data_IF_081045851920
#
_entry.id   IF_081045851920
#
_cell.length_a   1.000
_cell.length_b   1.000
_cell.length_c   1.000
_cell.angle_alpha   90.00
_cell.angle_beta   90.00
_cell.angle_gamma   90.00
#
_symmetry.space_group_name_H-M   'P 1'
#
loop_
_entity.id
_entity.type
_entity.pdbx_description
1 polymer ?
#
# COMPACT_ATOMS: atom_id res chain seq x y z
N UNK A 1 -15.31 21.85 -6.23
CA UNK A 1 -14.60 21.24 -6.59
C UNK A 1 -14.75 20.14 -6.97
N UNK A 2 -13.07 20.05 -8.27
CA UNK A 2 -13.37 18.91 -8.87
C UNK A 2 -13.11 17.57 -8.07
N UNK A 3 -12.62 17.39 -7.08
CA UNK A 3 -11.63 16.59 -5.89
C UNK A 3 -12.62 15.87 -5.03
N UNK A 4 -14.26 16.75 -4.95
CA UNK A 4 -15.08 16.37 -4.21
C UNK A 4 -15.77 15.08 -4.96
N UNK A 5 -15.76 15.04 -6.36
CA UNK A 5 -16.52 14.26 -7.09
C UNK A 5 -15.55 12.78 -6.99
N UNK A 6 -16.65 11.58 -6.73
CA UNK A 6 -16.12 10.33 -7.19
C UNK A 6 -16.22 10.09 -8.94
N UNK A 7 -14.71 9.66 -9.03
CA UNK A 7 -14.74 9.16 -10.38
C UNK A 7 -15.14 7.38 -10.88
N UNK A 8 -16.58 7.05 -11.62
CA UNK A 8 -16.49 5.65 -11.61
C UNK A 8 -15.67 4.95 -12.23
N UNK A 9 -14.97 5.09 -12.85
CA UNK A 9 -13.67 4.28 -13.33
C UNK A 9 -12.57 4.03 -12.45
N UNK A 10 -12.61 4.81 -11.12
CA UNK A 10 -11.73 4.97 -9.72
C UNK A 10 -12.63 4.09 -8.93
N UNK A 11 -13.75 3.30 -9.47
CA UNK A 11 -14.45 2.28 -8.22
C UNK A 11 -14.41 0.84 -8.84
N UNK A 12 -13.63 0.09 -7.79
CA UNK A 12 -14.25 -1.41 -8.32
C UNK A 12 -15.16 -1.79 -7.91
N UNK A 13 -16.43 -2.32 -9.05
CA UNK A 13 -17.96 -2.47 -8.68
C UNK A 13 -17.61 -3.56 -8.31
N UNK A 14 -16.81 -4.70 -7.52
CA UNK A 14 -17.37 -5.98 -6.68
C UNK A 14 -17.22 -4.96 -4.84
N UNK A 15 -16.64 -3.98 -4.81
CA UNK A 15 -16.76 -2.93 -3.91
C UNK A 15 -17.60 -1.96 -3.31
N UNK A 16 -18.11 -2.58 -1.92
CA UNK A 16 -19.02 -1.32 -2.00
C UNK A 16 -19.03 -0.10 -1.48
N UNK A 17 -19.22 0.95 -1.64
CA UNK A 17 -18.72 2.34 -2.04
C UNK A 17 -19.33 2.81 -0.23
N UNK A 18 -19.03 2.78 0.65
CA UNK A 18 -19.75 3.74 1.99
C UNK A 18 -19.55 5.15 1.73
N UNK A 19 -20.76 5.63 2.54
CA UNK A 19 -21.29 6.69 2.32
C UNK A 19 -20.48 7.63 3.14
N UNK A 20 -19.62 7.56 4.24
CA UNK A 20 -18.72 8.00 5.06
C UNK A 20 -17.36 7.44 5.34
N UNK A 21 -16.59 8.14 5.06
CA UNK A 21 -14.99 7.46 5.31
C UNK A 21 -14.71 8.62 6.36
N UNK A 22 -13.52 8.32 7.42
CA UNK A 22 -12.97 9.12 8.26
C UNK A 22 -11.87 10.51 7.68
N UNK A 23 -12.40 11.06 6.24
CA UNK A 23 -11.64 11.89 6.16
C UNK A 23 -11.68 13.41 6.74
N UNK A 24 -11.89 13.18 8.05
CA UNK A 24 -12.48 14.90 8.26
C UNK A 24 -11.50 16.23 8.13
N UNK A 25 -10.63 16.01 7.46
CA UNK A 25 -9.59 16.77 7.45
C UNK A 25 -10.11 18.12 6.51
N UNK A 26 -10.50 17.37 4.93
CA UNK A 26 -10.97 18.22 4.08
C UNK A 26 -12.39 17.91 3.52
N UNK A 27 -13.32 17.34 4.67
CA UNK A 27 -14.21 17.19 4.20
C UNK A 27 -14.52 15.85 3.28
N UNK A 28 -15.70 15.66 3.18
CA UNK A 28 -16.35 14.70 1.68
C UNK A 28 -15.50 14.85 0.81
N UNK A 29 -14.77 14.18 0.01
CA UNK A 29 -13.84 13.37 -1.31
C UNK A 29 -14.30 12.85 -1.80
N UNK A 30 -13.92 13.05 -3.28
CA UNK A 30 -13.78 11.76 -3.98
C UNK A 30 -13.37 10.40 -3.95
N UNK A 31 -13.75 9.50 -4.20
CA UNK A 31 -12.88 8.09 -3.35
C UNK A 31 -12.90 7.26 -4.66
N UNK A 32 -11.58 6.38 -4.22
CA UNK A 32 -11.11 5.48 -5.15
C UNK A 32 -10.19 4.15 -4.09
N UNK A 33 -10.92 3.04 -5.61
CA UNK A 33 -10.10 1.72 -4.94
C UNK A 33 -8.93 1.72 -4.97
N UNK A 34 -8.49 2.02 -6.55
CA UNK A 34 -6.75 2.04 -6.99
C UNK A 34 -6.23 2.44 -6.40
N UNK A 35 -4.61 1.78 -6.37
CA UNK A 35 -3.59 2.19 -5.48
C UNK A 35 -2.05 2.34 -6.33
N UNK A 36 -1.02 3.16 -5.88
CA UNK A 36 -0.18 3.06 -6.53
C UNK A 36 0.67 2.18 -5.80
N UNK A 37 1.57 1.31 -6.32
CA UNK A 37 2.69 0.66 -6.15
C UNK A 37 3.60 1.26 -5.40
N UNK A 38 4.14 0.97 -4.07
CA UNK A 38 5.54 1.81 -3.65
C UNK A 38 6.13 1.59 -3.38
N UNK A 39 6.72 -0.59 -3.89
CA UNK A 39 7.21 -1.36 -3.29
C UNK A 39 7.37 -1.96 -2.33
N UNK A 40 8.42 -2.70 -2.21
CA UNK A 40 8.10 -3.72 -0.79
C UNK A 40 8.72 -3.05 0.74
N UNK A 41 8.80 -1.75 0.57
CA UNK A 41 9.50 -0.80 1.52
C UNK A 41 8.53 0.50 1.70
N UNK A 42 8.55 0.89 3.08
CA UNK A 42 8.54 2.65 3.50
C UNK A 42 9.72 3.19 3.90
N UNK A 43 9.73 4.65 4.17
CA UNK A 43 10.88 5.43 4.11
C UNK A 43 10.44 5.99 5.78
N UNK A 44 11.51 5.59 6.69
CA UNK A 44 11.08 5.68 8.36
C UNK A 44 11.69 7.34 8.43
N UNK A 45 10.50 8.16 7.80
CA UNK A 45 10.06 9.59 7.79
C UNK A 45 10.50 10.11 9.78
N UNK A 46 11.11 10.70 10.42
CA UNK A 46 10.84 11.27 11.57
C UNK A 46 9.29 12.35 11.13
N UNK A 47 8.49 11.75 11.65
CA UNK A 47 7.15 12.30 11.61
C UNK A 47 6.65 12.44 9.93
N UNK A 48 7.34 12.87 9.07
CA UNK A 48 5.92 13.27 7.46
C UNK A 48 6.87 12.57 6.45
N UNK A 49 6.81 11.14 6.59
CA UNK A 49 7.49 10.64 4.57
C UNK A 49 6.58 9.54 4.72
N UNK A 50 5.02 9.82 3.95
CA UNK A 50 5.06 8.65 3.51
C UNK A 50 5.14 8.20 2.44
N UNK A 51 4.99 7.22 1.26
CA UNK A 51 4.91 6.61 -0.01
C UNK A 51 4.89 7.58 -1.24
N UNK A 52 4.00 9.01 -1.43
CA UNK A 52 3.67 9.25 -1.88
C UNK A 52 3.52 11.27 -1.47
N UNK A 53 4.22 11.44 -0.40
CA UNK A 53 4.18 12.47 0.39
C UNK A 53 5.04 13.88 -0.18
N UNK A 54 4.30 14.66 0.33
CA UNK A 54 4.66 16.57 -0.27
C UNK A 54 3.68 17.40 0.50
N UNK A 55 3.81 17.67 1.78
CA UNK A 55 3.98 18.80 2.47
C UNK A 55 5.16 19.13 3.56
N UNK A 56 5.07 20.23 3.54
CA UNK A 56 6.22 21.36 4.46
C UNK A 56 6.92 20.59 5.53
N UNK A 57 8.31 20.11 5.30
CA UNK A 57 9.58 19.99 6.36
C UNK A 57 10.04 19.23 6.42
N UNK A 58 10.46 18.35 5.29
CA UNK A 58 11.26 17.24 5.35
C UNK A 58 11.34 16.16 4.31
N UNK A 59 12.24 16.88 3.60
CA UNK A 59 12.94 16.27 1.96
C UNK A 59 13.77 15.45 2.50
N UNK A 60 13.42 14.04 2.82
CA UNK A 60 14.58 13.40 3.02
C UNK A 60 15.21 13.07 1.39
N UNK A 61 16.36 13.18 1.41
CA UNK A 61 17.04 13.14 -0.26
C UNK A 61 17.27 11.46 -0.39
N UNK A 62 16.81 10.44 0.72
CA UNK A 62 16.79 9.12 0.20
C UNK A 62 15.80 8.68 -0.36
N UNK A 63 14.47 9.51 -0.85
CA UNK A 63 12.99 9.48 -1.08
C UNK A 63 12.80 9.16 -2.68
N UNK A 64 13.92 9.51 -3.10
CA UNK A 64 14.13 9.64 -4.80
C UNK A 64 14.64 8.72 -5.16
N UNK A 65 14.48 7.66 -4.60
CA UNK A 65 14.85 6.22 -5.46
C UNK A 65 13.57 5.36 -4.62
N UNK A 66 12.50 5.32 -5.05
CA UNK A 66 11.86 4.15 -4.37
C UNK A 66 11.89 2.85 -5.23
N UNK A 67 11.49 1.67 -4.45
CA UNK A 67 11.96 0.58 -4.54
C UNK A 67 10.81 0.20 -5.34
N UNK A 68 9.80 0.31 -4.95
CA UNK A 68 8.35 0.50 -6.14
C UNK A 68 8.74 0.89 -7.33
N UNK A 69 7.53 1.31 -8.47
CA UNK A 69 7.49 2.27 -9.47
C UNK A 69 7.12 3.86 -9.25
N UNK A 70 6.49 3.63 -8.25
CA UNK A 70 5.59 5.04 -7.99
C UNK A 70 6.31 6.10 -6.56
N UNK A 71 6.78 6.89 -6.14
CA UNK A 71 7.75 7.71 -5.08
C UNK A 71 6.94 8.69 -4.96
N UNK A 72 7.28 9.75 -4.19
CA UNK A 72 7.48 10.71 -4.03
C UNK A 72 8.16 12.08 -4.71
N UNK A 73 7.66 12.95 -5.99
CA UNK A 73 8.26 13.74 -6.65
C UNK A 73 9.67 12.91 -7.81
N UNK A 74 9.91 11.46 -7.92
CA UNK A 74 10.29 10.42 -8.71
C UNK A 74 10.03 10.38 -9.95
N UNK A 75 10.36 10.22 -10.64
CA UNK A 75 9.99 9.62 -12.31
C UNK A 75 10.48 8.00 -12.66
N UNK A 76 9.75 7.03 -13.20
CA UNK A 76 10.20 6.21 -13.26
C UNK A 76 9.89 5.94 -14.83
N UNK A 77 10.81 5.67 -16.25
CA UNK A 77 10.74 5.07 -17.28
C UNK A 77 10.84 3.92 -17.29
N UNK A 78 10.53 3.30 -18.44
CA UNK A 78 10.58 1.80 -18.75
C UNK A 78 11.93 0.81 -18.05
N UNK A 79 12.74 2.18 -19.01
CA UNK A 79 14.35 1.80 -18.82
C UNK A 79 15.08 1.23 -17.25
N UNK A 80 14.20 2.43 -16.19
CA UNK A 80 14.74 1.77 -14.90
C UNK A 80 13.83 0.87 -13.95
N UNK A 81 13.42 -0.40 -14.91
CA UNK A 81 12.58 -1.22 -14.26
C UNK A 81 13.31 -2.42 -15.22
N UNK A 82 14.18 -3.04 -14.71
CA UNK A 82 15.30 -3.93 -14.95
C UNK A 82 14.78 -5.18 -14.76
N UNK A 83 13.97 -5.49 -13.91
CA UNK A 83 13.49 -6.31 -13.11
C UNK A 83 12.26 -6.98 -14.49
N UNK A 84 12.07 -6.20 -15.06
CA UNK A 84 10.86 -6.53 -16.36
C UNK A 84 9.68 -5.83 -15.73
N UNK A 85 9.04 -5.14 -17.12
CA UNK A 85 7.67 -4.59 -16.75
C UNK A 85 6.52 -5.65 -16.55
N UNK A 86 6.88 -7.01 -16.89
CA UNK A 86 5.98 -7.79 -17.01
C UNK A 86 5.56 -8.21 -15.43
N UNK A 87 6.89 -8.21 -14.89
CA UNK A 87 7.42 -8.65 -13.46
C UNK A 87 6.89 -7.87 -11.99
N UNK A 88 6.95 -6.31 -12.64
CA UNK A 88 6.83 -5.42 -11.84
C UNK A 88 5.06 -4.76 -11.20
N UNK A 89 4.61 -4.35 -10.39
CA UNK A 89 3.24 -4.09 -10.06
C UNK A 89 3.26 -2.77 -10.11
N UNK A 90 2.59 -2.44 -10.72
CA UNK A 90 2.42 -0.84 -11.14
C UNK A 90 1.09 -0.94 -10.24
N UNK A 91 -0.25 -0.86 -10.13
CA UNK A 91 -1.16 -0.74 -9.25
C UNK A 91 -1.92 -1.44 -9.11
N UNK A 92 -2.77 -1.55 -7.70
CA UNK A 92 -3.36 -2.98 -7.19
C UNK A 92 -4.73 -2.23 -6.90
N UNK A 93 -5.89 -2.90 -5.81
CA UNK A 93 -7.03 -2.52 -5.86
C UNK A 93 -6.90 -2.65 -3.70
N UNK A 94 -7.26 -1.40 -3.21
CA UNK A 94 -8.21 -1.56 -2.07
C UNK A 94 -9.15 -1.48 -1.53
N UNK A 95 -9.94 -2.33 -0.60
CA UNK A 95 -11.06 -2.18 -0.47
C UNK A 95 -11.69 -0.85 0.64
N UNK A 96 -13.02 -0.42 0.65
CA UNK A 96 -13.10 0.39 1.53
C UNK A 96 -13.54 -0.11 2.82
N UNK A 97 -13.08 0.36 3.92
CA UNK A 97 -13.56 0.57 5.27
C UNK A 97 -15.32 0.06 5.15
N UNK A 98 -15.81 -0.88 5.28
CA UNK A 98 -17.56 -1.00 5.87
C UNK A 98 -18.10 -1.12 7.11
N UNK A 99 -16.60 -0.65 8.19
CA UNK A 99 -17.25 -0.87 9.54
C UNK A 99 -15.83 -0.21 10.21
N UNK A 100 -15.74 0.22 11.06
CA UNK A 100 -14.63 1.18 11.99
C UNK A 100 -13.58 -0.59 11.95
N UNK A 101 -14.04 -1.96 12.05
CA UNK A 101 -12.81 -3.02 12.46
C UNK A 101 -12.87 -3.47 11.20
N UNK A 102 -13.33 -3.41 9.76
CA UNK A 102 -13.63 -4.05 8.66
C UNK A 102 -11.36 -4.17 8.02
N UNK A 103 -11.26 -5.48 8.54
CA UNK A 103 -10.24 -6.07 8.06
C UNK A 103 -9.49 -5.20 6.59
N UNK A 104 -10.35 -5.04 5.64
CA UNK A 104 -9.95 -5.32 4.23
C UNK A 104 -10.27 -3.59 4.01
N UNK A 105 -10.93 -2.97 4.97
CA UNK A 105 -10.93 -1.34 4.12
C UNK A 105 -10.23 -0.92 5.36
N UNK A 106 -10.15 -0.71 6.70
CA UNK A 106 -9.31 0.00 7.47
C UNK A 106 -8.14 -0.18 7.67
N UNK A 107 -7.20 0.64 8.89
CA UNK A 107 -6.05 0.62 8.88
C UNK A 107 -6.00 0.75 10.35
N UNK A 108 -5.36 -0.03 10.83
CA UNK A 108 -4.91 -0.03 12.83
C UNK A 108 -3.98 1.00 12.71
N UNK A 109 -4.03 1.77 13.66
CA UNK A 109 -2.94 2.71 13.56
C UNK A 109 -2.42 2.87 15.22
N UNK A 110 -1.30 4.02 15.56
CA UNK A 110 -0.81 3.41 16.87
C UNK A 110 0.22 2.21 17.10
N UNK A 111 0.79 1.62 15.84
CA UNK A 111 1.12 -0.03 15.84
C UNK A 111 3.08 0.57 15.80
N UNK A 112 3.30 0.04 16.79
CA UNK A 112 4.82 0.29 17.01
C UNK A 112 5.82 -0.72 16.09
N UNK A 113 7.38 -0.33 15.68
CA UNK A 113 7.90 -1.27 15.06
C UNK A 113 8.25 -1.69 14.03
N UNK A 114 6.71 -1.35 13.09
CA UNK A 114 6.78 -1.36 11.75
C UNK A 114 7.93 -1.98 10.96
N UNK A 115 8.77 -0.82 11.05
CA UNK A 115 10.24 -1.03 10.62
C UNK A 115 11.10 -2.21 10.49
N UNK A 116 11.11 -2.72 11.74
CA UNK A 116 12.24 -3.51 11.83
C UNK A 116 11.56 -4.95 12.36
N UNK A 117 9.97 -4.98 12.47
CA UNK A 117 9.58 -6.04 12.28
C UNK A 117 7.70 -5.96 11.83
N UNK A 118 7.97 -5.86 10.52
CA UNK A 118 6.28 -5.56 10.08
C UNK A 118 5.43 -6.16 9.93
N UNK A 119 5.67 -8.00 10.11
CA UNK A 119 4.93 -8.93 10.29
C UNK A 119 3.71 -9.05 11.86
N UNK A 120 4.53 -7.97 12.50
CA UNK A 120 3.68 -7.56 13.96
C UNK A 120 2.15 -7.50 13.61
N UNK A 121 1.97 -6.37 12.31
CA UNK A 121 0.85 -5.90 12.01
C UNK A 121 -0.02 -7.45 11.82
N UNK A 122 0.06 -8.84 11.66
CA UNK A 122 -0.61 -9.83 11.55
C UNK A 122 -2.00 -10.07 13.06
N UNK A 123 -0.64 -9.63 13.99
CA UNK A 123 -1.01 -9.68 15.51
C UNK A 123 -2.42 -8.75 15.83
N UNK A 124 -2.70 -8.15 14.99
CA UNK A 124 -3.52 -7.14 15.21
C UNK A 124 -4.94 -7.74 14.41
N UNK A 125 -5.02 -8.82 13.96
CA UNK A 125 -6.22 -9.44 13.20
C UNK A 125 -6.72 -10.31 14.54
N UNK A 126 -7.99 -10.05 14.02
CA UNK A 126 -9.14 -11.27 14.93
C UNK A 126 -10.13 -11.75 14.16
N UNK A 127 -9.87 -12.61 13.19
CA UNK A 127 -10.67 -13.07 12.67
C UNK A 127 -10.81 -12.52 11.15
N UNK A 128 -12.46 -12.25 11.02
CA UNK A 128 -12.39 -11.40 9.71
C UNK A 128 -12.12 -9.82 9.71
N UNK A 129 -11.93 -9.49 11.25
CA UNK A 129 -11.78 -8.03 11.61
C UNK A 129 -10.74 -7.65 12.58
N UNK A 130 -10.26 -5.96 12.74
CA UNK A 130 -9.44 -6.13 13.76
C UNK A 130 -9.68 -6.43 15.25
N UNK A 131 -8.88 -6.60 16.24
CA UNK A 131 -9.26 -7.04 17.57
C UNK A 131 -9.95 -5.74 18.33
N UNK A 132 -10.54 -5.80 19.20
CA UNK A 132 -11.23 -4.96 19.89
C UNK A 132 -10.40 -4.21 20.83
N UNK A 133 -9.49 -4.25 21.13
CA UNK A 133 -8.39 -3.64 21.81
C UNK A 133 -7.38 -2.46 20.54
N UNK A 134 -7.61 -2.40 19.45
CA UNK A 134 -7.01 -2.33 18.27
C UNK A 134 -7.70 -1.24 17.78
N UNK A 135 -7.13 -0.01 17.82
CA UNK A 135 -7.62 1.27 17.70
C UNK A 135 -7.32 1.26 15.61
N UNK A 136 -8.41 2.04 14.85
CA UNK A 136 -8.28 1.86 13.38
C UNK A 136 -8.98 3.15 13.17
N UNK A 137 -8.64 3.30 11.49
CA UNK A 137 -9.14 4.81 11.07
C UNK A 137 -9.66 3.68 9.96
N UNK A 138 -10.80 4.84 9.55
CA UNK A 138 -11.43 4.62 7.53
C UNK A 138 -11.02 5.04 7.16
N UNK A 139 -9.55 5.72 6.74
CA UNK A 139 -9.52 6.50 5.61
C UNK A 139 -8.64 6.22 4.34
N UNK A 140 -8.99 4.56 4.13
CA UNK A 140 -8.60 4.08 3.09
C UNK A 140 -9.39 4.76 2.12
N UNK A 141 -8.90 4.63 0.93
CA UNK A 141 -9.92 5.59 -0.17
C UNK A 141 -10.48 7.14 -0.13
N UNK A 142 -10.62 7.29 1.05
CA UNK A 142 -11.66 8.38 1.17
C UNK A 142 -11.13 9.58 0.02
N UNK A 143 -9.70 9.53 -0.32
CA UNK A 143 -9.44 11.04 -1.04
C UNK A 143 -8.99 10.27 -2.54
N UNK A 144 -9.35 10.68 -3.71
CA UNK A 144 -8.13 10.06 -4.50
C UNK A 144 -7.40 10.93 -5.33
N UNK A 145 -7.71 12.62 -5.00
CA UNK A 145 -6.65 13.31 -5.21
C UNK A 145 -5.53 13.44 -3.97
N UNK A 146 -5.35 13.00 -3.49
CA UNK A 146 -4.32 12.72 -1.87
C UNK A 146 -3.52 11.56 -2.21
N UNK A 147 -2.37 12.42 -2.65
CA UNK A 147 -0.87 11.29 -2.92
C UNK A 147 -0.40 10.70 -1.46
N UNK A 148 -1.22 11.12 -0.44
CA UNK A 148 -0.84 10.45 1.01
C UNK A 148 -0.94 9.02 0.98
N UNK A 149 -0.08 7.49 1.58
CA UNK A 149 0.13 6.02 1.59
C UNK A 149 -1.54 5.87 2.16
N UNK A 150 -2.18 6.47 2.87
CA UNK A 150 -3.92 6.16 3.33
C UNK A 150 -5.00 5.93 2.41
N UNK A 151 -4.80 7.09 1.00
CA UNK A 151 -5.34 7.12 0.42
C UNK A 151 -5.28 6.70 -1.30
N UNK A 152 -3.41 7.16 -1.31
CA UNK A 152 -3.35 6.32 -2.74
C UNK A 152 -2.05 5.44 -2.79
N UNK A 153 -1.57 4.47 -1.77
CA UNK A 153 -0.54 3.90 -1.75
C UNK A 153 -1.02 2.65 -1.07
N UNK A 154 -0.09 1.64 -1.30
CA UNK A 154 0.20 0.48 -1.12
C UNK A 154 1.65 -0.38 -0.94
N UNK A 155 2.22 -1.35 -0.20
CA UNK A 155 3.34 -1.88 -0.33
C UNK A 155 2.88 -3.29 -0.55
N UNK A 156 4.28 -4.17 -0.45
CA UNK A 156 4.15 -5.24 -1.13
C UNK A 156 5.24 -6.08 0.38
N UNK A 157 4.89 -5.65 1.75
CA UNK A 157 5.70 -6.27 2.75
C UNK A 157 4.88 -7.45 2.83
N UNK A 158 3.10 -6.91 3.23
CA UNK A 158 2.70 -8.33 3.83
C UNK A 158 1.40 -8.83 2.49
N UNK A 159 1.42 -9.82 2.60
CA UNK A 159 0.81 -10.55 0.78
C UNK A 159 -1.05 -9.58 1.13
N UNK A 160 -1.79 -9.96 -0.07
CA UNK A 160 -2.83 -9.30 -0.35
C UNK A 160 -3.90 -10.23 0.84
N UNK A 161 -4.94 -9.22 1.06
CA UNK A 161 -5.71 -9.37 2.26
C UNK A 161 -5.38 -9.24 4.17
N UNK A 162 -3.87 -8.90 4.04
CA UNK A 162 -3.80 -9.02 5.21
C UNK A 162 -3.98 -7.61 6.21
N UNK A 163 -4.09 -7.69 7.39
CA UNK A 163 -4.44 -6.25 7.89
C UNK A 163 -3.42 -5.37 7.54
N UNK A 164 -3.65 -3.47 7.27
CA UNK A 164 -2.83 -2.22 7.38
C UNK A 164 -2.57 -2.08 8.61
N UNK A 165 -1.59 -1.64 8.83
CA UNK A 165 -1.00 -1.38 10.18
C UNK A 165 -0.12 0.56 9.93
N UNK A 166 -0.12 1.70 10.75
CA UNK A 166 0.33 2.58 10.37
C UNK A 166 0.69 3.27 11.88
N UNK A 167 1.37 3.70 12.24
CA UNK A 167 2.40 4.17 13.51
C UNK A 167 1.58 5.09 14.01
N UNK A 168 0.78 5.96 13.43
CA UNK A 168 -0.49 7.06 13.76
C UNK A 168 -1.97 7.66 12.73
N UNK A 169 -2.69 8.19 13.17
CA UNK A 169 -4.21 8.20 12.45
C UNK A 169 -3.69 9.05 11.34
N UNK A 170 -2.56 9.79 11.01
CA UNK A 170 -2.48 10.67 10.27
C UNK A 170 -1.88 10.19 8.60
N UNK A 171 -2.59 10.60 7.98
CA UNK A 171 -2.75 9.88 6.67
C UNK A 171 -1.68 9.73 5.70
N UNK A 172 -0.53 10.49 5.91
CA UNK A 172 0.95 10.87 5.44
C UNK A 172 1.81 9.88 6.57
N UNK A 173 1.56 9.35 7.07
CA UNK A 173 2.39 8.26 8.07
C UNK A 173 2.80 7.07 7.43
N UNK A 174 4.12 6.36 7.47
CA UNK A 174 4.41 5.22 6.73
C UNK A 174 3.22 3.86 7.66
N UNK A 175 3.29 3.24 7.19
CA UNK A 175 3.28 1.46 7.50
C UNK A 175 2.77 0.97 6.29
N UNK A 176 2.52 -0.30 6.93
CA UNK A 176 2.76 -1.71 6.16
C UNK A 176 1.05 -1.51 5.50
N UNK A 177 1.24 -1.29 4.36
CA UNK A 177 -0.51 -1.25 3.83
C UNK A 177 -0.35 -2.39 2.52
N UNK A 178 -0.74 -3.51 2.70
CA UNK A 178 -1.08 -4.30 1.73
C UNK A 178 -2.08 -4.45 0.45
N UNK A 179 -2.13 -4.52 -0.49
CA UNK A 179 -3.56 -4.41 -1.38
C UNK A 179 -4.60 -5.48 -0.47
N UNK A 180 -5.87 -4.95 -0.61
CA UNK A 180 -6.87 -5.68 -0.14
C UNK A 180 -8.23 -5.63 -1.04
N UNK A 181 -8.79 -6.82 -1.59
CA UNK A 181 -10.21 -6.62 -1.95
C UNK A 181 -11.49 -7.67 -1.66
N UNK A 182 -12.44 -7.46 -2.15
CA UNK A 182 -13.78 -8.54 -2.17
C UNK A 182 -13.68 -9.27 -2.85
N UNK A 183 -12.57 -9.52 -4.03
CA UNK A 183 -12.36 -11.07 -4.50
C UNK A 183 -11.78 -11.60 -3.51
N UNK A 184 -12.27 -13.28 -4.14
CA UNK A 184 -12.56 -14.39 -3.48
C UNK A 184 -10.95 -14.86 -3.30
N UNK A 185 -10.07 -15.12 -2.60
CA UNK A 185 -8.67 -15.82 -2.48
C UNK A 185 -7.33 -14.23 -3.22
N UNK A 186 -7.70 -13.30 -3.10
CA UNK A 186 -6.56 -12.49 -3.69
C UNK A 186 -7.22 -10.92 -4.33
N UNK A 187 -6.24 -10.03 -5.36
CA UNK A 187 -6.28 -9.32 -5.91
C UNK A 187 -6.21 -9.18 -7.04
N UNK A 188 -6.66 -7.63 -7.58
CA UNK A 188 -6.36 -7.96 -9.14
C UNK A 188 -4.80 -6.75 -9.20
N UNK A 189 -3.87 -7.19 -9.93
CA UNK A 189 -2.45 -6.01 -9.75
C UNK A 189 -1.99 -5.92 -11.45
N UNK A 190 -2.45 -4.40 -11.55
CA UNK A 190 -1.98 -3.78 -12.83
C UNK A 190 -0.19 -3.72 -13.04
N UNK A 191 0.13 -5.00 -14.10
CA UNK A 191 1.97 -4.85 -14.25
C UNK A 191 2.42 -3.56 -14.44
N UNK A 192 3.43 -3.19 -14.73
CA UNK A 192 4.13 -1.92 -15.31
C UNK A 192 4.15 -2.38 -16.84
N UNK A 193 4.01 -3.75 -17.47
CA UNK A 193 3.92 -3.53 -19.12
C UNK A 193 1.67 -3.16 -19.68
N UNK A 194 1.46 -3.12 -18.67
CA UNK A 194 -0.36 -2.94 -19.11
C UNK A 194 -1.01 -4.18 -18.93
N UNK A 195 -0.33 -5.07 -18.02
CA UNK A 195 -1.41 -6.89 -17.57
C UNK A 195 -1.79 -6.80 -16.74
N UNK A 196 -2.97 -6.87 -16.36
CA UNK A 196 -3.89 -7.15 -14.91
C UNK A 196 -3.67 -8.79 -14.86
N UNK A 197 -3.13 -8.96 -13.73
CA UNK A 197 -2.91 -10.17 -13.40
C UNK A 197 -3.52 -10.31 -11.90
N UNK A 198 -4.23 -11.59 -11.69
CA UNK A 198 -5.07 -12.28 -10.15
C UNK A 198 -3.98 -13.09 -9.55
N UNK A 199 -3.68 -11.95 -8.43
CA UNK A 199 -2.74 -12.30 -7.28
C UNK A 199 -3.08 -12.63 -6.36
N UNK A 200 -2.89 -14.04 -5.85
CA UNK A 200 -3.47 -15.10 -4.27
C UNK A 200 -2.94 -14.07 -3.23
N UNK A 201 -3.69 -14.05 -2.40
CA UNK A 201 -3.68 -14.05 -1.02
C UNK A 201 -2.86 -15.49 -0.10
N UNK A 202 -2.32 -16.27 -1.18
CA UNK A 202 -1.43 -17.27 -0.43
C UNK A 202 -0.12 -17.11 -1.41
N UNK A 203 0.26 -15.92 -2.02
CA UNK A 203 1.84 -15.78 -2.76
C UNK A 203 2.73 -16.09 -1.83
N UNK A 204 4.15 -16.10 -2.15
CA UNK A 204 5.01 -16.63 -1.29
C UNK A 204 5.32 -15.39 -0.95
N UNK A 205 5.10 -14.91 0.83
CA UNK A 205 5.83 -13.41 0.70
C UNK A 205 7.20 -13.12 2.01
N UNK A 206 8.08 -14.10 1.81
CA UNK A 206 9.05 -14.85 2.41
C UNK A 206 9.53 -14.40 4.06
N UNK A 207 10.02 -14.07 4.61
CA UNK A 207 9.96 -13.34 5.54
C UNK A 207 9.37 -11.88 6.06
N UNK A 208 8.26 -11.98 6.36
CA UNK A 208 7.28 -10.95 6.77
C UNK A 208 7.65 -10.29 8.12
N UNK A 209 8.66 -10.67 8.81
CA UNK A 209 9.31 -10.77 10.19
C UNK A 209 10.60 -9.83 10.18
N UNK A 210 11.39 -9.77 8.87
CA UNK A 210 12.47 -9.00 8.50
C UNK A 210 12.31 -7.52 8.11
N UNK A 211 13.12 -6.86 8.82
CA UNK A 211 13.37 -5.39 8.93
C UNK A 211 12.89 -4.67 7.01
N UNK A 212 12.37 -3.81 7.01
CA UNK A 212 12.04 -3.03 5.89
C UNK A 212 12.98 -3.02 5.11
N UNK A 213 13.71 -2.87 4.21
CA UNK A 213 14.76 -2.77 3.22
C UNK A 213 14.95 -1.00 3.13
N UNK A 214 16.28 -0.58 3.39
CA UNK A 214 16.50 0.74 3.52
C UNK A 214 17.12 1.19 2.31
N UNK A 215 17.56 0.85 1.31
CA UNK A 215 18.16 1.26 0.08
C UNK A 215 17.26 0.57 -1.39
N UNK A 216 17.26 0.90 -2.19
CA UNK A 216 16.50 1.04 -3.55
C UNK A 216 17.05 0.65 -4.69
N UNK A 217 17.95 0.02 -4.68
CA UNK A 217 18.56 -1.01 -5.66
C UNK A 217 20.02 -2.05 -4.85
N UNK A 218 19.59 -3.39 -5.98
CA UNK A 218 20.48 -4.24 -5.89
C UNK A 218 20.83 -5.05 -4.38
N UNK A 219 19.12 -5.35 -3.47
CA UNK A 219 19.22 -5.88 -2.63
C UNK A 219 17.88 -6.02 -2.90
N UNK A 220 17.34 -7.70 -2.89
CA UNK A 220 17.17 -8.34 -2.85
C UNK A 220 16.01 -8.34 -1.79
N UNK A 221 14.09 -8.32 -1.96
CA UNK A 221 13.61 -8.43 -0.90
C UNK A 221 13.18 -9.57 0.01
N UNK A 222 13.24 -9.49 1.29
CA UNK A 222 12.94 -10.23 2.11
C UNK A 222 12.01 -11.11 2.36
N UNK A 223 10.67 -10.21 1.07
CA UNK A 223 9.41 -10.93 1.30
C UNK A 223 9.11 -11.74 -0.18
N UNK A 224 9.36 -12.61 -0.12
CA UNK A 224 9.97 -13.14 -1.37
C UNK A 224 9.20 -12.71 -2.82
N UNK A 225 8.50 -13.87 -3.14
CA UNK A 225 7.92 -13.35 -4.29
C UNK A 225 7.04 -12.41 -4.48
N UNK A 226 6.23 -12.31 -3.51
CA UNK A 226 5.56 -11.03 -3.39
C UNK A 226 6.14 -9.71 -3.40
N UNK A 227 7.49 -9.36 -2.27
CA UNK A 227 8.31 -8.59 -2.40
C UNK A 227 8.91 -7.85 -3.65
N UNK A 228 9.12 -8.86 -4.55
CA UNK A 228 9.90 -9.28 -5.63
C UNK A 228 9.19 -8.40 -6.86
N UNK A 229 8.00 -9.04 -6.48
CA UNK A 229 6.85 -8.24 -7.68
C UNK A 229 7.18 -6.74 -7.53
N UNK A 230 6.51 -6.33 -6.33
CA UNK A 230 7.34 -4.76 -6.08
C UNK A 230 8.24 -4.20 -6.12
N UNK A 231 9.03 -4.34 -6.15
CA UNK A 231 10.33 -4.08 -6.37
C UNK A 231 10.77 -3.82 -7.86
N UNK A 232 11.60 -3.00 -8.58
CA UNK A 232 11.75 -2.67 -10.18
C UNK A 232 13.06 -2.60 -10.40
N UNK A 233 13.73 -2.93 -9.32
CA UNK A 233 15.37 -3.27 -9.52
C UNK A 233 16.34 -3.58 -8.74
N UNK A 234 15.82 -4.44 -8.01
CA UNK A 234 16.44 -5.85 -6.86
C UNK A 234 16.87 -6.78 -7.85
N UNK A 235 17.43 -7.10 -8.94
CA UNK A 235 17.78 -8.21 -9.57
C UNK A 235 17.03 -9.44 -9.35
N UNK A 236 15.95 -9.43 -8.79
CA UNK A 236 15.67 -10.75 -8.67
C UNK A 236 14.59 -11.20 -10.09
N UNK A 237 14.62 -12.40 -10.04
CA UNK A 237 13.91 -12.87 -11.09
C UNK A 237 12.35 -13.95 -10.74
N UNK A 238 11.65 -13.42 -11.13
CA UNK A 238 9.86 -14.06 -10.76
C UNK A 238 9.94 -14.75 -11.38
N UNK A 239 9.11 -16.21 -11.09
CA UNK A 239 8.82 -17.20 -12.06
C UNK A 239 7.36 -16.67 -11.82
N UNK A 240 6.64 -18.51 -12.51
CA UNK A 240 5.08 -18.25 -12.88
C UNK A 240 4.56 -18.29 -11.08
N UNK A 241 3.71 -17.04 -11.11
CA UNK A 241 3.18 -16.82 -9.94
C UNK A 241 1.25 -16.64 -9.91
#
# INVERSE_FOLDING_TARGET
APFLQTIPLLLCPSDSVPTSLDDVTYGVQGKSNYRFCGGDWFTPGTGESGLLQGQSGGYHASDKNPRGIFGFRTRTSLRDIPDGSSNTIAMSERAFSQSVRDLLGSIAINQTGLLTTPGTCLATRSGASYASSISTTRRSGANWANGNPFFSGFNTILPPNSPSCAISNWGGNYGVLPPTSRHTGGVHCLMADGAVRFVSENINSGNTMASVPTSSSGIESPYGVWGALGSKNAGEVVGEF
#
